data_IF_696131429551
#
_entry.id   IF_696131429551
#
_cell.length_a   1.000
_cell.length_b   1.000
_cell.length_c   1.000
_cell.angle_alpha   90.00
_cell.angle_beta   90.00
_cell.angle_gamma   90.00
#
_symmetry.space_group_name_H-M   'P 1'
#
loop_
_entity.id
_entity.type
_entity.pdbx_description
1 polymer ?
#
# COMPACT_ATOMS: atom_id res chain seq x y z
N UNK A 1 -21.24 9.80 10.59
CA UNK A 1 -21.14 8.07 9.99
C UNK A 1 -19.77 7.37 10.15
N UNK A 2 -19.21 7.21 9.36
CA UNK A 2 -17.50 6.31 9.23
C UNK A 2 -16.85 7.23 10.06
N UNK A 3 -16.67 8.46 10.55
CA UNK A 3 -15.63 8.90 11.47
C UNK A 3 -16.47 8.78 12.95
N UNK A 4 -17.09 8.62 13.26
CA UNK A 4 -18.33 8.42 14.08
C UNK A 4 -18.00 7.23 14.51
N UNK A 5 -17.82 5.99 14.08
CA UNK A 5 -17.89 4.63 14.21
C UNK A 5 -16.96 4.20 14.39
N UNK A 6 -15.81 5.05 14.20
CA UNK A 6 -14.36 4.93 13.86
C UNK A 6 -13.61 3.50 14.80
N UNK A 7 -13.83 3.69 16.36
CA UNK A 7 -13.45 3.30 17.32
C UNK A 7 -14.31 1.75 17.36
N UNK A 8 -15.32 0.93 16.92
CA UNK A 8 -15.85 0.08 16.77
C UNK A 8 -16.09 -0.67 15.63
N UNK A 9 -15.68 -0.03 14.42
CA UNK A 9 -15.15 -0.61 13.31
C UNK A 9 -13.06 -1.23 13.57
N UNK A 10 -12.38 -0.08 14.21
CA UNK A 10 -11.44 -0.44 14.72
C UNK A 10 -11.57 -2.18 15.61
N UNK A 11 -12.08 -1.78 16.50
CA UNK A 11 -12.27 -3.29 17.09
C UNK A 11 -12.67 -4.26 16.79
N UNK A 12 -13.62 -4.08 15.30
CA UNK A 12 -14.14 -5.54 14.61
C UNK A 12 -12.89 -5.77 13.72
N UNK A 13 -12.01 -4.72 13.69
CA UNK A 13 -10.80 -4.77 12.46
C UNK A 13 -9.43 -5.30 13.29
N UNK A 14 -9.41 -5.36 14.30
CA UNK A 14 -8.12 -5.43 15.20
C UNK A 14 -8.06 -7.38 15.13
N UNK A 15 -9.36 -7.63 15.85
CA UNK A 15 -8.89 -9.09 15.80
C UNK A 15 -8.85 -9.91 14.55
N UNK A 16 -8.65 -9.82 12.99
CA UNK A 16 -8.60 -9.53 11.77
C UNK A 16 -7.86 -9.59 10.98
N UNK A 17 -6.61 -8.41 11.80
CA UNK A 17 -5.69 -7.82 11.18
C UNK A 17 -4.69 -7.49 11.94
N UNK A 18 -3.29 -7.96 11.70
CA UNK A 18 -1.96 -8.07 12.20
C UNK A 18 -1.64 -6.68 11.56
N UNK A 19 -1.63 -5.48 12.58
CA UNK A 19 -0.65 -4.46 12.16
C UNK A 19 0.41 -3.94 13.29
N UNK A 20 1.18 -3.33 13.15
CA UNK A 20 2.06 -2.33 13.95
C UNK A 20 1.27 -1.16 14.53
N UNK A 21 0.43 -0.59 13.72
CA UNK A 21 -0.60 1.07 13.70
C UNK A 21 -1.49 0.90 14.67
N UNK A 22 -1.31 1.69 15.85
CA UNK A 22 -2.06 2.08 17.21
C UNK A 22 -3.70 2.75 17.13
N UNK A 23 -4.85 2.91 17.57
CA UNK A 23 -5.64 3.97 17.46
C UNK A 23 -5.36 5.19 17.03
N UNK A 24 -3.81 5.87 17.97
CA UNK A 24 -3.50 6.71 18.09
C UNK A 24 -2.37 7.50 16.77
N UNK A 25 -2.07 6.63 16.08
CA UNK A 25 -1.56 6.58 14.85
C UNK A 25 -2.55 6.88 13.52
N UNK A 26 -3.58 5.95 13.82
CA UNK A 26 -4.98 5.90 12.35
C UNK A 26 -5.90 7.32 12.71
N UNK A 27 -6.10 7.89 14.38
CA UNK A 27 -7.04 8.93 14.74
C UNK A 27 -6.67 10.44 13.54
N UNK A 28 -5.32 10.73 13.31
CA UNK A 28 -4.71 11.97 12.33
C UNK A 28 -4.85 11.58 11.34
N UNK A 29 -5.19 10.73 10.81
CA UNK A 29 -5.68 10.15 9.49
C UNK A 29 -6.84 9.57 8.92
N UNK A 30 -7.75 10.14 9.87
CA UNK A 30 -9.46 9.94 9.49
C UNK A 30 -9.79 10.95 8.29
N UNK A 31 -9.19 12.16 8.85
CA UNK A 31 -9.57 13.22 7.86
C UNK A 31 -9.01 13.31 6.23
N UNK A 32 -8.29 12.32 5.90
CA UNK A 32 -7.59 11.64 4.60
C UNK A 32 -8.53 11.04 4.23
N UNK A 33 -8.78 10.20 4.87
CA UNK A 33 -10.01 9.37 4.29
C UNK A 33 -11.58 9.82 3.47
N UNK A 34 -11.66 10.60 4.00
CA UNK A 34 -12.44 11.95 3.47
C UNK A 34 -12.20 12.15 2.22
N UNK A 35 -10.84 12.72 2.01
CA UNK A 35 -10.43 12.78 0.57
C UNK A 35 -9.64 11.79 -0.33
N UNK A 36 -9.48 10.91 0.15
CA UNK A 36 -9.24 9.34 -0.20
C UNK A 36 -10.61 8.62 -1.63
N UNK A 37 -11.92 9.32 -0.37
CA UNK A 37 -13.00 9.01 -0.87
C UNK A 37 -13.50 9.48 -2.54
N UNK A 38 -13.02 10.97 -2.53
CA UNK A 38 -13.47 11.61 -3.84
C UNK A 38 -12.28 11.39 -5.23
N UNK A 39 -13.03 11.17 -6.07
CA UNK A 39 -12.56 10.68 -7.52
C UNK A 39 -10.96 11.22 -7.94
N UNK A 40 -10.18 10.86 -8.47
CA UNK A 40 -9.24 11.34 -9.06
C UNK A 40 -8.05 11.40 -7.90
N UNK A 41 -7.97 10.65 -6.23
CA UNK A 41 -7.20 11.13 -5.19
C UNK A 41 -6.68 9.51 -5.00
N UNK A 42 -6.89 9.11 -5.92
CA UNK A 42 -6.28 7.21 -5.89
C UNK A 42 -5.50 7.21 -7.09
N UNK A 43 -4.02 6.87 -7.31
CA UNK A 43 -3.42 6.43 -8.61
C UNK A 43 -3.09 5.08 -7.77
N UNK A 44 -3.03 4.01 -9.07
CA UNK A 44 -2.72 2.98 -9.06
C UNK A 44 -1.21 2.64 -9.70
N UNK A 45 -0.57 1.87 -9.41
CA UNK A 45 0.89 1.51 -10.33
C UNK A 45 1.09 -0.01 -9.50
N UNK A 46 1.84 -0.51 -10.88
CA UNK A 46 2.16 -2.15 -10.31
C UNK A 46 3.12 -2.47 -10.73
N UNK A 47 3.98 -3.38 -9.82
CA UNK A 47 5.39 -3.57 -10.47
C UNK A 47 5.11 -5.20 -11.68
N UNK A 48 5.11 -4.81 -12.72
CA UNK A 48 4.83 -5.47 -14.10
C UNK A 48 6.11 -5.85 -14.35
N UNK A 49 6.59 -6.86 -15.64
CA UNK A 49 7.57 -7.30 -16.10
C UNK A 49 8.98 -6.67 -16.36
N UNK A 50 8.77 -5.04 -16.72
CA UNK A 50 9.70 -4.07 -17.09
C UNK A 50 10.24 -3.86 -15.59
N UNK A 51 9.82 -4.42 -14.30
CA UNK A 51 10.34 -3.98 -13.08
C UNK A 51 11.16 -5.56 -12.72
N UNK A 52 11.18 -6.27 -13.26
CA UNK A 52 11.47 -7.22 -12.58
C UNK A 52 12.45 -8.55 -13.37
N UNK A 53 13.70 -9.39 -13.19
CA UNK A 53 13.96 -10.05 -13.45
C UNK A 53 13.62 -11.41 -13.14
N UNK A 54 13.65 -12.46 -14.08
CA UNK A 54 13.41 -14.00 -14.34
C UNK A 54 14.18 -14.34 -13.74
N UNK A 55 14.93 -15.16 -12.60
CA UNK A 55 15.61 -16.13 -12.29
C UNK A 55 14.65 -17.59 -11.80
N UNK A 56 15.67 -18.57 -12.19
CA UNK A 56 15.57 -19.70 -11.82
C UNK A 56 16.61 -19.92 -10.60
N UNK A 57 15.65 -20.88 -9.12
CA UNK A 57 16.80 -20.81 -8.11
C UNK A 57 17.99 -22.26 -8.50
N UNK A 58 18.57 -22.76 -7.73
CA UNK A 58 19.27 -23.78 -7.74
C UNK A 58 18.47 -25.30 -7.71
N UNK A 59 17.74 -24.97 -7.18
CA UNK A 59 16.93 -25.99 -6.84
C UNK A 59 15.34 -26.00 -7.75
N UNK A 60 15.67 -25.47 -9.04
CA UNK A 60 14.88 -25.45 -10.36
C UNK A 60 13.64 -24.69 -9.89
N UNK A 61 13.21 -23.63 -9.18
CA UNK A 61 11.61 -22.71 -8.64
C UNK A 61 11.93 -21.50 -9.25
N UNK A 62 10.96 -21.19 -10.03
CA UNK A 62 10.75 -19.79 -10.65
C UNK A 62 10.69 -18.54 -9.68
N UNK A 63 11.35 -17.44 -9.62
CA UNK A 63 11.09 -16.68 -9.11
C UNK A 63 11.56 -14.93 -9.91
N UNK A 64 10.97 -14.39 -9.29
CA UNK A 64 11.07 -13.08 -10.13
C UNK A 64 11.78 -12.04 -8.65
N UNK A 65 12.92 -11.45 -9.44
CA UNK A 65 14.23 -10.73 -8.89
C UNK A 65 13.64 -9.48 -9.06
N UNK A 66 13.38 -8.54 -7.82
CA UNK A 66 12.97 -7.10 -8.11
C UNK A 66 14.58 -5.93 -8.76
N UNK A 67 14.12 -5.69 -10.02
CA UNK A 67 14.73 -4.37 -10.30
C UNK A 67 14.73 -3.29 -9.76
N UNK A 68 15.52 -3.06 -8.65
CA UNK A 68 15.22 -2.03 -7.85
C UNK A 68 15.42 -0.40 -8.24
N UNK A 69 16.34 -0.25 -9.47
CA UNK A 69 16.79 0.96 -10.05
C UNK A 69 15.01 0.85 -10.93
N UNK A 70 14.50 0.74 -11.45
CA UNK A 70 13.02 0.80 -12.08
C UNK A 70 12.42 0.60 -11.19
N UNK A 71 11.76 -0.55 -10.08
CA UNK A 71 11.41 0.06 -9.05
C UNK A 71 11.01 1.75 -8.43
N UNK A 72 12.52 1.89 -8.08
CA UNK A 72 12.71 3.34 -7.26
C UNK A 72 11.99 4.28 -8.15
N UNK A 73 12.44 4.38 -9.51
CA UNK A 73 11.90 4.75 -10.38
C UNK A 73 10.40 5.15 -10.58
N UNK A 74 9.67 4.08 -10.38
CA UNK A 74 8.24 4.09 -10.19
C UNK A 74 7.53 4.59 -8.96
N UNK A 75 8.58 4.88 -7.83
CA UNK A 75 7.82 5.17 -6.15
C UNK A 75 8.22 6.24 -6.77
N UNK A 76 9.28 6.98 -7.21
CA UNK A 76 9.25 8.13 -7.25
C UNK A 76 8.42 9.13 -7.85
N UNK A 77 8.25 8.43 -8.93
CA UNK A 77 6.81 8.66 -9.87
C UNK A 77 5.45 8.67 -8.97
N UNK A 78 5.26 8.23 -8.27
CA UNK A 78 4.07 7.37 -7.31
C UNK A 78 3.91 8.76 -6.50
N UNK A 79 5.35 9.31 -6.09
CA UNK A 79 5.56 10.44 -4.90
C UNK A 79 5.49 11.36 -5.19
N UNK A 80 5.46 11.82 -6.16
CA UNK A 80 5.84 13.13 -6.77
C UNK A 80 5.30 13.49 -8.04
N UNK A 81 3.83 12.95 -7.87
CA UNK A 81 3.24 13.26 -9.29
C UNK A 81 3.24 15.21 -9.81
N UNK A 82 3.35 15.26 -10.86
CA UNK A 82 3.26 16.92 -11.27
C UNK A 82 2.58 16.84 -11.39
#
# INVERSE_FOLDING_TARGET
DAVENAPEIYNLYVENVTTDLNLTDITPMLPLALKVNQPGHINNYVIGPGYIIPWTTPGGAQVLLPNYDAIYGLIWEATHPQ
#
